data_IF_459391797506
#
_entry.id   IF_459391797506
#
_cell.length_a   1.000
_cell.length_b   1.000
_cell.length_c   1.000
_cell.angle_alpha   90.00
_cell.angle_beta   90.00
_cell.angle_gamma   90.00
#
_symmetry.space_group_name_H-M   'P 1'
#
loop_
_entity.id
_entity.type
_entity.pdbx_description
1 polymer ?
#
# COMPACT_ATOMS: atom_id res chain seq x y z
N UNK A 1 -1.09 1.39 12.05
CA UNK A 1 -1.83 1.90 10.36
C UNK A 1 -1.73 3.20 9.88
N UNK A 2 -1.14 4.28 10.78
CA UNK A 2 -0.93 5.26 10.35
C UNK A 2 -0.16 5.91 8.93
N UNK A 3 0.65 4.97 8.72
CA UNK A 3 1.46 5.28 7.26
C UNK A 3 1.19 4.18 6.66
N UNK A 4 0.13 3.10 6.49
CA UNK A 4 -0.86 2.69 5.69
C UNK A 4 -1.87 2.77 5.15
N UNK A 5 -2.02 1.90 4.59
CA UNK A 5 -3.99 1.59 3.90
C UNK A 5 -4.08 0.57 5.55
N UNK A 6 -5.76 0.71 5.72
CA UNK A 6 -6.48 -0.16 6.93
C UNK A 6 -7.83 -0.62 6.08
N UNK A 7 -7.64 -2.15 6.33
CA UNK A 7 -8.75 -2.66 5.26
C UNK A 7 -10.03 -2.95 6.86
N UNK A 8 -11.09 -2.51 6.44
CA UNK A 8 -12.41 -2.67 7.38
C UNK A 8 -13.05 -3.85 6.51
N UNK A 9 -13.44 -4.93 7.38
CA UNK A 9 -14.03 -6.28 6.60
C UNK A 9 -15.74 -6.22 7.42
N UNK A 10 -16.61 -6.11 6.23
CA UNK A 10 -17.76 -7.14 6.94
C UNK A 10 -17.72 -8.55 7.24
N UNK A 11 -19.33 -8.77 7.77
CA UNK A 11 -18.95 -10.37 8.42
C UNK A 11 -19.01 -11.25 7.65
N UNK A 12 -19.18 -11.30 6.20
CA UNK A 12 -18.42 -12.12 5.20
C UNK A 12 -17.16 -12.24 4.71
N UNK A 13 -16.29 -11.53 5.19
CA UNK A 13 -15.04 -11.75 5.23
C UNK A 13 -14.73 -10.17 3.98
N UNK A 14 -15.62 -10.00 3.32
CA UNK A 14 -15.20 -8.75 2.18
C UNK A 14 -14.94 -7.63 2.48
N UNK A 15 -14.22 -6.52 2.08
CA UNK A 15 -13.78 -5.30 1.86
C UNK A 15 -14.65 -4.40 2.19
N UNK A 16 -15.47 -3.76 3.17
CA UNK A 16 -16.32 -2.96 3.63
C UNK A 16 -15.28 -1.42 3.23
N UNK A 17 -14.43 -1.38 3.64
CA UNK A 17 -14.03 0.09 3.73
C UNK A 17 -12.46 0.12 3.35
N UNK A 18 -11.25 0.77 2.59
CA UNK A 18 -10.16 1.26 2.78
C UNK A 18 -10.43 2.50 3.14
N UNK A 19 -8.92 2.66 4.12
CA UNK A 19 -8.68 3.94 5.08
C UNK A 19 -7.52 3.83 4.52
N UNK A 20 -7.40 4.75 3.99
CA UNK A 20 -5.69 5.43 3.30
C UNK A 20 -4.79 5.97 4.14
N UNK A 21 -3.93 6.05 5.05
CA UNK A 21 -3.14 6.47 5.78
C UNK A 21 -3.70 7.48 6.73
N UNK A 22 -4.70 7.40 7.44
CA UNK A 22 -5.58 7.55 8.09
C UNK A 22 -5.19 8.07 9.70
N UNK A 23 -5.46 9.11 10.42
CA UNK A 23 -4.95 9.35 11.94
C UNK A 23 -5.65 7.94 12.97
N UNK A 24 -4.88 8.13 14.20
CA UNK A 24 -5.53 6.41 15.23
C UNK A 24 -6.93 7.47 15.27
N UNK A 25 -7.20 8.51 15.48
CA UNK A 25 -8.41 8.68 15.84
C UNK A 25 -10.03 8.45 14.80
N UNK A 26 -9.24 8.98 13.49
CA UNK A 26 -9.81 8.04 12.41
C UNK A 26 -10.09 6.46 12.36
N UNK A 27 -9.25 5.84 12.26
CA UNK A 27 -9.16 4.43 12.77
C UNK A 27 -10.01 3.80 13.81
N UNK A 28 -9.87 4.39 14.99
CA UNK A 28 -11.12 4.39 16.41
C UNK A 28 -12.88 4.78 15.74
N UNK A 29 -12.95 5.69 15.25
CA UNK A 29 -14.05 6.19 14.91
C UNK A 29 -14.52 5.59 14.07
N UNK A 30 -14.01 5.08 12.83
CA UNK A 30 -14.41 4.14 11.95
C UNK A 30 -14.38 2.45 12.47
N UNK A 31 -14.08 2.29 13.04
CA UNK A 31 -14.20 0.95 13.95
C UNK A 31 -13.00 -0.11 13.41
N UNK A 32 -12.42 0.56 12.75
CA UNK A 32 -11.04 -0.16 11.99
C UNK A 32 -10.27 -0.91 13.41
N UNK A 33 -10.18 -0.16 14.32
CA UNK A 33 -9.34 -0.97 15.79
C UNK A 33 -10.09 -2.32 16.20
N UNK A 34 -9.50 -2.94 16.19
CA UNK A 34 -10.03 -4.16 16.92
C UNK A 34 -10.14 -4.03 18.71
N UNK A 35 -10.56 -4.98 19.17
CA UNK A 35 -10.56 -4.96 20.95
C UNK A 35 -8.93 -5.78 21.52
N UNK A 36 -8.26 -5.83 20.34
CA UNK A 36 -6.82 -6.15 20.53
C UNK A 36 -6.07 -4.76 20.39
N UNK A 37 -6.91 -3.86 20.07
CA UNK A 37 -5.89 -2.38 19.66
C UNK A 37 -4.82 -3.01 18.14
N UNK A 38 -5.65 -3.72 17.50
CA UNK A 38 -4.76 -4.26 16.56
C UNK A 38 -5.86 -4.08 14.99
N UNK A 39 -5.18 -3.48 13.83
CA UNK A 39 -5.64 -3.54 13.06
C UNK A 39 -5.65 -3.77 11.10
N UNK A 40 -6.32 -4.31 9.89
CA UNK A 40 -5.63 -5.12 9.06
C UNK A 40 -4.85 -4.06 8.55
N UNK A 41 -4.08 -4.00 8.50
CA UNK A 41 -2.40 -3.52 7.45
C UNK A 41 -2.78 -4.19 6.42
N UNK A 42 -3.05 -3.14 5.52
CA UNK A 42 -2.76 -3.64 3.88
C UNK A 42 -1.18 -3.94 3.70
N UNK A 43 -0.80 -4.65 3.00
CA UNK A 43 0.50 -5.34 2.43
C UNK A 43 0.92 -5.16 1.52
N UNK A 44 0.55 -4.37 0.18
CA UNK A 44 0.50 -3.96 -1.37
C UNK A 44 -0.02 -4.77 -1.65
N UNK A 45 -0.06 -6.48 -1.51
CA UNK A 45 -0.45 -7.33 -1.83
C UNK A 45 -1.64 -7.74 -2.39
N UNK A 46 -2.22 -7.99 -3.57
CA UNK A 46 -3.75 -8.38 -3.94
C UNK A 46 -4.00 -9.28 -5.37
N UNK A 47 -4.36 -10.07 -5.17
CA UNK A 47 -4.63 -11.31 -6.18
C UNK A 47 -6.29 -10.41 -7.25
N UNK A 48 -5.96 -10.27 -8.24
CA UNK A 48 -6.74 -9.58 -9.25
C UNK A 48 -7.10 -10.77 -10.10
N UNK A 49 -8.13 -11.41 -10.40
CA UNK A 49 -8.92 -12.62 -11.45
C UNK A 49 -8.76 -12.11 -12.47
N UNK A 50 -8.78 -12.98 -13.30
CA UNK A 50 -8.81 -12.65 -15.20
C UNK A 50 -9.51 -11.83 -15.86
N UNK A 51 -10.93 -11.77 -15.25
CA UNK A 51 -12.00 -10.84 -15.40
C UNK A 51 -12.05 -9.83 -15.17
N UNK A 52 -10.94 -9.29 -13.88
CA UNK A 52 -10.83 -7.85 -13.46
C UNK A 52 -9.55 -7.22 -14.18
N UNK A 53 -8.79 -8.06 -14.35
CA UNK A 53 -7.87 -7.89 -15.24
C UNK A 53 -8.20 -7.20 -16.81
N UNK A 54 -8.36 -7.89 -17.05
CA UNK A 54 -9.44 -7.82 -18.85
C UNK A 54 -10.06 -6.22 -18.61
N UNK A 55 -10.38 -6.10 -18.06
CA UNK A 55 -11.99 -4.64 -17.54
C UNK A 55 -10.41 -3.71 -17.70
N UNK A 56 -9.97 -4.06 -16.76
CA UNK A 56 -8.68 -2.90 -16.92
C UNK A 56 -7.78 -2.39 -17.71
N UNK A 57 -7.50 -3.82 -19.02
CA UNK A 57 -6.78 -3.42 -20.07
C UNK A 57 -7.64 -2.59 -21.13
N UNK A 58 -8.86 -3.17 -20.51
CA UNK A 58 -9.62 -2.22 -22.01
C UNK A 58 -9.61 -1.15 -21.71
N UNK A 59 -9.07 -0.36 -20.96
CA UNK A 59 -9.28 1.16 -20.07
C UNK A 59 -8.08 1.85 -20.76
N UNK A 60 -6.50 0.97 -21.29
CA UNK A 60 -5.10 1.32 -21.95
C UNK A 60 -4.92 0.63 -22.92
N UNK A 61 -6.34 -0.26 -23.87
CA UNK A 61 -5.51 -1.47 -24.70
C UNK A 61 -5.37 -0.24 -25.90
N UNK A 62 -5.39 1.08 -26.06
CA UNK A 62 -5.21 1.44 -27.13
C UNK A 62 -4.19 2.75 -26.73
N UNK A 63 -3.02 2.86 -27.96
CA UNK A 63 -2.19 4.40 -27.63
C UNK A 63 -2.68 6.27 -27.09
N UNK A 64 -4.25 5.87 -27.66
CA UNK A 64 -5.19 7.22 -27.41
C UNK A 64 -5.70 6.86 -25.82
N UNK A 65 -6.00 5.54 -25.67
CA UNK A 65 -6.88 5.76 -24.20
C UNK A 65 -5.53 5.45 -23.03
N UNK A 66 -4.29 5.08 -23.60
CA UNK A 66 -3.13 4.68 -22.53
C UNK A 66 -2.47 6.38 -22.29
N UNK A 67 -2.51 7.05 -23.37
CA UNK A 67 -2.11 8.25 -23.24
C UNK A 67 -3.18 9.23 -22.15
N UNK A 68 -4.37 8.83 -22.47
CA UNK A 68 -5.59 9.72 -21.76
C UNK A 68 -5.68 9.91 -20.11
N UNK A 69 -5.11 8.30 -19.64
CA UNK A 69 -4.80 7.44 -18.19
C UNK A 69 -4.07 7.75 -17.72
N UNK A 70 -2.85 6.92 -18.55
CA UNK A 70 -1.38 7.28 -17.90
C UNK A 70 -0.26 8.15 -18.39
N UNK A 71 -0.59 9.40 -17.30
CA UNK A 71 0.31 10.47 -17.35
C UNK A 71 0.39 11.02 -16.20
N UNK A 72 0.82 12.30 -16.12
CA UNK A 72 1.46 13.25 -14.86
C UNK A 72 0.32 13.95 -14.16
N UNK A 73 -0.72 14.43 -15.09
CA UNK A 73 -1.97 15.43 -14.69
C UNK A 73 -2.72 14.62 -14.36
N UNK A 74 -3.12 13.01 -14.60
CA UNK A 74 -4.36 12.33 -13.64
C UNK A 74 -3.50 11.66 -12.81
N UNK A 75 -2.37 11.36 -12.94
CA UNK A 75 -1.60 10.52 -11.68
C UNK A 75 -2.35 9.79 -10.57
N UNK A 76 -3.06 8.30 -11.05
CA UNK A 76 -3.85 7.47 -10.46
C UNK A 76 -2.87 6.49 -9.41
N UNK A 77 -3.13 6.96 -8.55
CA UNK A 77 -2.07 6.16 -7.21
C UNK A 77 -3.39 4.30 -6.92
N UNK A 78 -2.44 3.29 -7.19
CA UNK A 78 -3.23 1.99 -6.80
C UNK A 78 -3.97 1.65 -5.73
N UNK A 79 -3.55 2.87 -4.42
CA UNK A 79 -4.86 2.80 -3.46
C UNK A 79 -5.80 3.29 -3.08
N UNK A 80 -5.32 4.79 -3.30
CA UNK A 80 -6.74 5.44 -3.84
C UNK A 80 -7.58 5.39 -4.66
N UNK A 81 -7.02 4.54 -5.85
CA UNK A 81 -8.04 4.92 -7.18
C UNK A 81 -8.32 3.36 -8.36
N UNK A 82 -7.71 2.51 -7.70
CA UNK A 82 -7.72 0.95 -8.07
C UNK A 82 -8.48 0.39 -6.42
N UNK A 83 -7.62 0.21 -5.52
CA UNK A 83 -8.00 -0.11 -4.53
C UNK A 83 -9.48 0.45 -3.82
N UNK A 84 -9.81 1.38 -3.82
CA UNK A 84 -11.04 1.89 -3.32
C UNK A 84 -12.36 2.03 -3.71
N UNK A 85 -12.46 1.84 -4.72
CA UNK A 85 -13.81 1.49 -5.78
C UNK A 85 -14.02 -0.19 -5.01
N UNK A 86 -13.12 -1.25 -5.13
CA UNK A 86 -13.79 -2.45 -4.56
C UNK A 86 -14.42 -2.58 -3.09
N UNK A 87 -14.29 -1.78 -2.69
CA UNK A 87 -14.57 -2.18 -1.05
C UNK A 87 -15.91 -1.56 -1.21
N UNK A 88 -17.18 -2.61 -0.58
CA UNK A 88 -18.33 -2.67 -0.92
C UNK A 88 -19.43 -1.62 -0.38
N UNK A 89 -18.55 -0.62 0.84
CA UNK A 89 -19.23 0.26 1.49
C UNK A 89 -18.46 1.37 1.20
N UNK A 90 -18.21 1.57 -0.16
CA UNK A 90 -17.52 2.89 -0.48
C UNK A 90 -18.47 3.60 -1.39
N UNK A 91 -18.82 4.76 -1.54
CA UNK A 91 -19.21 5.83 -2.86
C UNK A 91 -18.65 6.41 -3.54
N UNK A 92 -19.31 6.84 -4.67
CA UNK A 92 -18.63 7.25 -6.15
C UNK A 92 -18.18 8.54 -5.45
N UNK A 93 -18.96 9.35 -4.90
CA UNK A 93 -19.15 10.92 -4.07
C UNK A 93 -17.65 11.15 -2.94
N UNK A 94 -17.75 9.99 -1.72
CA UNK A 94 -16.57 9.99 -1.25
C UNK A 94 -15.49 9.73 -1.86
N UNK A 95 -15.27 8.78 -3.46
CA UNK A 95 -14.58 8.07 -4.19
C UNK A 95 -13.53 9.91 -5.01
N UNK A 96 -14.65 10.60 -4.76
CA UNK A 96 -14.38 11.93 -6.04
C UNK A 96 -13.32 12.57 -4.76
N UNK A 97 -13.70 12.88 -3.69
CA UNK A 97 -12.96 13.53 -2.37
C UNK A 97 -11.55 12.83 -1.73
N UNK A 98 -11.22 11.62 -2.09
CA UNK A 98 -10.24 11.20 -1.77
C UNK A 98 -9.08 11.21 -1.87
N UNK A 99 -8.03 11.51 -1.48
CA UNK A 99 -6.93 12.18 -1.39
C UNK A 99 -6.07 11.87 -2.51
N UNK A 100 -5.61 12.62 -3.55
CA UNK A 100 -5.08 11.79 -4.49
C UNK A 100 -3.35 11.69 -4.17
N UNK A 101 -2.48 11.47 -5.38
CA UNK A 101 -1.27 11.50 -5.74
C UNK A 101 -0.38 13.14 -5.59
N UNK A 102 -1.52 13.36 -6.71
CA UNK A 102 -1.48 14.74 -6.98
C UNK A 102 -3.07 16.24 -6.70
N UNK A 103 -2.71 16.56 -7.63
CA UNK A 103 -4.16 17.43 -7.36
C UNK A 103 -5.23 17.18 -7.90
N UNK A 104 -6.36 17.44 -7.42
CA UNK A 104 -7.56 17.14 -7.82
C UNK A 104 -8.18 17.90 -8.92
N UNK A 105 -8.17 17.27 -9.91
CA UNK A 105 -8.69 17.79 -11.35
C UNK A 105 -9.84 17.07 -12.27
N UNK A 106 -10.50 17.97 -13.06
CA UNK A 106 -11.16 17.55 -14.25
C UNK A 106 -11.09 16.16 -14.82
N UNK A 107 -9.77 15.77 -15.39
CA UNK A 107 -9.14 14.49 -15.56
C UNK A 107 -8.84 13.59 -15.32
N UNK A 108 -8.38 13.85 -13.43
CA UNK A 108 -8.96 12.89 -12.17
C UNK A 108 -10.13 12.52 -11.95
N UNK A 109 -10.98 13.20 -11.88
CA UNK A 109 -12.61 12.83 -11.75
C UNK A 109 -13.22 12.22 -13.46
N UNK A 110 -12.72 12.46 -14.31
CA UNK A 110 -13.51 12.14 -15.20
C UNK A 110 -12.77 10.53 -15.14
N UNK A 111 -11.22 10.38 -15.15
CA UNK A 111 -10.83 8.90 -14.57
C UNK A 111 -11.18 7.80 -13.87
N UNK A 112 -11.66 8.85 -11.99
CA UNK A 112 -12.57 8.30 -11.40
C UNK A 112 -13.32 7.36 -11.54
N UNK A 113 -14.33 8.67 -12.16
CA UNK A 113 -15.62 8.14 -12.79
C UNK A 113 -15.72 6.45 -13.49
N UNK A 114 -14.69 6.59 -14.70
CA UNK A 114 -14.64 5.78 -15.55
C UNK A 114 -13.56 4.14 -14.85
N UNK A 115 -12.99 4.37 -13.58
CA UNK A 115 -12.54 3.39 -12.92
C UNK A 115 -13.81 2.69 -11.62
N UNK A 116 -14.40 3.84 -10.73
CA UNK A 116 -15.54 3.26 -10.81
C UNK A 116 -16.61 2.23 -11.12
N UNK A 117 -17.03 2.33 -12.33
CA UNK A 117 -18.09 1.87 -13.08
C UNK A 117 -17.28 0.33 -13.74
N UNK A 118 -15.98 0.52 -13.56
CA UNK A 118 -15.23 -0.59 -14.23
C UNK A 118 -15.07 -1.22 -12.82
N UNK A 119 -14.80 -1.13 -11.71
CA UNK A 119 -14.24 -1.70 -10.80
C UNK A 119 -15.16 -1.96 -9.41
N UNK A 120 -16.35 -1.48 -9.23
CA UNK A 120 -16.92 -1.04 -8.01
C UNK A 120 -18.17 -2.58 -8.17
N UNK A 121 -18.44 -3.30 -9.55
CA UNK A 121 -18.97 -4.34 -9.60
C UNK A 121 -18.20 -5.60 -8.88
N UNK A 122 -16.99 -5.21 -8.93
CA UNK A 122 -15.86 -6.45 -8.36
C UNK A 122 -15.98 -6.17 -6.56
N UNK A 123 -15.98 -7.13 -6.38
CA UNK A 123 -15.14 -7.35 -4.72
C UNK A 123 -14.45 -7.92 -4.23
N UNK A 124 -13.44 -7.31 -2.96
CA UNK A 124 -12.33 -7.75 -2.78
C UNK A 124 -12.47 -8.41 -1.24
N UNK A 125 -11.90 -9.63 -1.42
CA UNK A 125 -12.46 -10.39 -0.13
C UNK A 125 -10.84 -10.44 0.58
N UNK A 126 -10.83 -9.92 1.70
CA UNK A 126 -9.56 -9.49 2.75
C UNK A 126 -9.18 -11.24 3.51
N UNK A 127 -8.35 -11.47 3.28
CA UNK A 127 -7.52 -12.83 3.72
C UNK A 127 -6.45 -11.81 4.83
N UNK A 128 -6.75 -11.83 6.35
CA UNK A 128 -6.08 -11.76 7.17
C UNK A 128 -4.83 -12.53 7.52
N UNK A 129 -3.61 -12.62 7.20
CA UNK A 129 -2.15 -13.28 8.16
C UNK A 129 -1.92 -12.95 9.47
N UNK A 130 -2.28 -14.05 10.26
CA UNK A 130 -2.29 -13.81 11.94
C UNK A 130 -1.60 -15.17 12.60
N UNK A 131 -0.34 -14.99 13.30
CA UNK A 131 0.37 -13.96 13.63
C UNK A 131 0.90 -13.88 12.16
N UNK A 132 1.40 -12.53 12.23
CA UNK A 132 2.57 -11.84 10.91
C UNK A 132 3.31 -10.71 11.54
N UNK A 133 4.43 -10.22 10.81
CA UNK A 133 4.60 -9.37 11.30
C UNK A 133 5.58 -8.54 9.56
N UNK A 134 4.79 -7.52 9.52
CA UNK A 134 5.31 -6.55 8.52
C UNK A 134 6.44 -5.44 8.18
N UNK A 135 7.06 -5.76 7.38
CA UNK A 135 8.27 -4.99 7.06
C UNK A 135 8.35 -4.27 6.24
N UNK A 136 8.66 -2.88 6.13
CA UNK A 136 8.63 -1.96 5.29
C UNK A 136 9.61 -1.58 4.64
N UNK A 137 9.74 -1.76 3.44
CA UNK A 137 11.49 -1.46 2.89
C UNK A 137 11.22 -0.25 1.91
N UNK A 138 10.91 0.96 2.25
CA UNK A 138 9.95 1.75 1.33
C UNK A 138 11.03 2.70 0.82
N UNK A 139 12.17 2.58 1.72
CA UNK A 139 13.56 3.77 1.58
C UNK A 139 15.07 3.37 2.24
N UNK A 140 15.57 3.66 1.25
CA UNK A 140 17.14 3.21 1.96
C UNK A 140 17.40 3.26 3.36
N UNK A 141 17.31 4.78 4.02
CA UNK A 141 17.06 4.94 5.23
C UNK A 141 16.62 3.74 6.03
N UNK A 142 15.16 3.16 6.16
CA UNK A 142 14.78 2.22 6.84
C UNK A 142 15.47 0.68 6.60
N UNK A 143 15.78 0.54 5.25
CA UNK A 143 17.04 -0.61 4.83
C UNK A 143 18.00 -0.97 5.49
N UNK A 144 18.84 0.62 5.91
CA UNK A 144 20.31 0.99 6.69
C UNK A 144 19.66 0.79 8.21
N UNK A 145 18.73 1.20 8.51
CA UNK A 145 18.12 0.44 10.44
C UNK A 145 18.13 -0.44 10.37
N UNK A 146 17.42 -0.96 9.54
CA UNK A 146 17.14 -2.57 9.84
C UNK A 146 18.65 -3.32 9.60
N UNK A 147 19.23 -3.30 9.09
CA UNK A 147 20.48 -3.91 8.92
C UNK A 147 21.92 -3.45 10.01
N UNK A 148 21.99 -2.36 10.53
CA UNK A 148 22.32 -1.42 11.66
C UNK A 148 22.08 -1.89 13.07
N UNK A 149 20.68 -1.35 13.23
CA UNK A 149 20.42 -1.44 14.47
C UNK A 149 19.13 -2.41 14.53
N UNK A 150 18.28 -2.60 13.97
CA UNK A 150 16.93 -3.00 14.03
C UNK A 150 16.84 -4.70 14.12
N UNK A 151 18.10 -5.36 12.96
CA UNK A 151 17.73 -6.70 12.46
C UNK A 151 17.76 -7.41 13.66
N UNK A 152 17.92 -7.23 15.24
CA UNK A 152 18.06 -8.23 16.57
C UNK A 152 16.19 -8.67 16.49
N UNK A 153 15.45 -7.24 16.40
CA UNK A 153 14.42 -7.63 16.08
C UNK A 153 13.45 -8.35 15.36
N UNK A 154 14.15 -9.14 14.47
CA UNK A 154 13.54 -9.73 13.72
C UNK A 154 14.16 -11.41 13.53
N UNK A 155 15.02 -11.97 14.93
CA UNK A 155 15.44 -13.06 15.44
C UNK A 155 14.75 -14.19 15.34
N UNK A 156 13.21 -14.00 14.97
CA UNK A 156 12.18 -15.00 14.73
C UNK A 156 12.25 -15.06 13.78
N UNK A 157 12.67 -14.72 12.89
CA UNK A 157 13.17 -14.95 11.42
C UNK A 157 14.02 -15.60 11.26
N UNK A 158 15.01 -16.36 12.17
CA UNK A 158 16.41 -16.73 11.86
C UNK A 158 17.41 -15.61 11.38
N UNK A 159 16.87 -14.42 11.05
CA UNK A 159 18.24 -13.66 10.49
C UNK A 159 18.67 -12.76 11.39
N UNK A 160 20.20 -12.96 10.71
CA UNK A 160 21.23 -12.78 11.80
C UNK A 160 22.58 -11.62 11.01
N UNK A 161 22.88 -10.78 12.06
CA UNK A 161 24.18 -10.00 11.63
C UNK A 161 24.87 -10.62 11.50
N UNK A 162 24.99 -11.23 10.18
CA UNK A 162 26.43 -11.75 9.83
C UNK A 162 26.97 -10.84 8.77
N UNK A 163 27.66 -10.07 9.07
CA UNK A 163 28.53 -8.69 8.27
C UNK A 163 29.94 -8.78 8.35
N UNK A 164 30.56 -9.27 7.44
CA UNK A 164 32.25 -9.00 7.41
C UNK A 164 32.71 -7.96 6.57
N UNK A 165 32.92 -7.15 7.55
CA UNK A 165 33.68 -5.75 7.41
C UNK A 165 34.74 -5.38 8.21
N UNK A 166 35.47 -4.43 7.85
CA UNK A 166 36.79 -4.13 8.44
C UNK A 166 36.41 -2.45 9.00
N UNK A 167 35.18 -2.48 8.93
CA UNK A 167 34.90 -0.79 9.94
C UNK A 167 33.79 -1.39 11.02
N UNK A 168 33.73 -0.37 12.12
CA UNK A 168 32.92 -0.44 13.22
C UNK A 168 32.32 0.70 13.34
N UNK A 169 31.75 2.22 11.99
CA UNK A 169 31.21 2.78 12.45
C UNK A 169 29.85 2.98 12.39
N UNK A 170 29.15 3.69 13.11
CA UNK A 170 27.86 3.84 13.78
C UNK A 170 27.41 4.40 12.40
N UNK A 171 26.56 4.60 12.27
CA UNK A 171 25.60 4.40 11.08
C UNK A 171 26.16 4.30 9.18
N UNK A 172 27.10 3.19 9.63
CA UNK A 172 27.36 2.73 7.96
C UNK A 172 26.93 0.98 8.19
N UNK A 173 26.47 0.54 6.93
CA UNK A 173 26.51 -1.14 7.03
C UNK A 173 26.88 -0.88 5.41
N UNK A 174 27.96 -1.66 6.25
CA UNK A 174 29.49 -2.32 5.07
C UNK A 174 29.03 -3.82 5.17
N UNK A 175 28.10 -4.90 3.75
CA UNK A 175 27.99 -5.79 3.57
C UNK A 175 29.17 -6.67 2.60
N UNK A 176 30.00 -7.80 3.02
CA UNK A 176 30.66 -8.40 2.79
C UNK A 176 31.44 -7.45 1.46
N UNK A 177 32.04 -6.44 2.28
CA UNK A 177 33.13 -5.43 1.59
C UNK A 177 34.33 -5.06 2.23
N UNK A 178 35.52 -4.61 1.92
CA UNK A 178 36.46 -3.77 2.39
C UNK A 178 36.67 -2.51 1.71
N UNK A 179 36.49 -1.82 2.59
CA UNK A 179 36.57 -0.18 2.59
C UNK A 179 38.21 0.45 2.87
N UNK A 180 38.53 1.52 2.37
CA UNK A 180 39.79 1.77 1.93
C UNK A 180 39.84 2.43 3.09
N UNK A 181 40.47 2.91 4.07
CA UNK A 181 40.82 3.99 5.00
C UNK A 181 40.35 5.50 5.10
N UNK A 182 40.47 5.68 3.90
CA UNK A 182 40.61 7.19 3.56
C UNK A 182 39.30 7.61 3.02
N UNK A 183 38.15 6.31 2.39
CA UNK A 183 37.03 6.63 1.99
C UNK A 183 35.93 7.48 3.02
#
# INVERSE_FOLDING_TARGET
GKNHGVFLKDENGYVSKFLHKQTEETLNASGAVDKAEKVNIDTGAIVLGSNILNDLYKLVDTEEKFNKYVNETVRLSFYADFVYPLANGSTLEDFYKEKPEGEINDSLLEARSVLWNTLHKYTLKLICLSPASFLHFGTSKELLSLVTESIDDYKFLDWKSIVNTNREEINCAVYNSCIDKNA
#
